data_IF_417915545750
#
_entry.id   IF_417915545750
#
_cell.length_a   1.000
_cell.length_b   1.000
_cell.length_c   1.000
_cell.angle_alpha   90.00
_cell.angle_beta   90.00
_cell.angle_gamma   90.00
#
_symmetry.space_group_name_H-M   'P 1'
#
loop_
_entity.id
_entity.type
_entity.pdbx_description
1 polymer ?
#
# COMPACT_ATOMS: atom_id res chain seq x y z
N UNK A 1 52.04 -6.18 51.84
CA UNK A 1 52.48 -5.92 50.31
C UNK A 1 51.15 -5.88 49.68
N UNK A 2 50.40 -4.99 49.43
CA UNK A 2 49.52 -4.67 48.29
C UNK A 2 49.72 -4.54 46.61
N UNK A 3 49.19 -5.46 46.68
CA UNK A 3 49.60 -6.10 44.63
C UNK A 3 48.18 -5.33 44.25
N UNK A 4 48.62 -3.87 43.09
CA UNK A 4 47.50 -3.35 42.69
C UNK A 4 46.41 -4.36 41.63
N UNK A 5 45.27 -4.01 41.86
CA UNK A 5 44.18 -4.66 41.24
C UNK A 5 44.01 -4.58 40.06
N UNK A 6 44.42 -4.87 38.66
CA UNK A 6 44.00 -4.78 37.53
C UNK A 6 42.49 -4.70 37.27
N UNK A 7 41.91 -3.18 37.13
CA UNK A 7 40.70 -2.67 37.00
C UNK A 7 40.40 -2.74 35.15
N UNK A 8 39.96 -4.37 34.88
CA UNK A 8 39.29 -4.67 33.34
C UNK A 8 38.68 -3.26 32.99
N UNK A 9 38.85 -2.28 32.38
CA UNK A 9 37.68 -0.85 31.96
C UNK A 9 36.85 -1.73 30.98
N UNK A 10 35.65 -1.71 31.03
CA UNK A 10 34.98 -2.38 30.13
C UNK A 10 34.63 -1.52 28.44
N UNK A 11 34.49 -2.46 27.74
CA UNK A 11 34.59 -1.46 26.40
C UNK A 11 33.34 -0.92 26.24
N UNK A 12 33.32 -0.21 25.54
CA UNK A 12 31.94 0.78 25.21
C UNK A 12 31.87 1.07 24.04
N UNK A 13 30.35 0.35 23.88
CA UNK A 13 29.58 -0.25 22.36
C UNK A 13 29.78 0.90 21.36
N UNK A 14 30.28 0.52 20.46
CA UNK A 14 30.73 1.96 19.57
C UNK A 14 29.23 1.61 18.97
N UNK A 15 28.41 2.65 19.29
CA UNK A 15 26.88 3.34 18.37
C UNK A 15 27.21 3.20 17.24
N UNK A 16 26.69 2.73 16.06
CA UNK A 16 26.61 2.99 14.79
C UNK A 16 26.06 4.24 14.21
N UNK A 17 26.10 5.03 13.11
CA UNK A 17 25.41 5.80 12.75
C UNK A 17 23.87 6.14 13.37
N UNK A 18 23.36 7.26 13.64
CA UNK A 18 22.24 6.98 13.90
C UNK A 18 21.09 6.92 12.96
N UNK A 19 20.45 5.90 13.22
CA UNK A 19 19.14 5.41 12.48
C UNK A 19 18.35 7.03 12.11
N UNK A 20 17.66 7.45 10.84
CA UNK A 20 16.69 8.27 10.58
C UNK A 20 15.26 7.78 10.84
N UNK A 21 15.51 6.24 11.60
CA UNK A 21 14.49 5.64 11.81
C UNK A 21 13.52 6.45 12.84
N UNK A 22 12.52 7.46 13.17
CA UNK A 22 12.14 7.96 14.64
C UNK A 22 10.86 7.17 14.73
N UNK A 23 10.15 6.95 15.88
CA UNK A 23 8.74 6.49 16.06
C UNK A 23 7.58 7.60 15.71
N UNK A 24 8.21 8.54 15.94
CA UNK A 24 6.78 9.87 16.23
C UNK A 24 6.50 9.90 14.09
N UNK A 25 7.89 10.13 13.37
CA UNK A 25 7.89 9.87 12.14
C UNK A 25 7.02 8.40 11.68
N UNK A 26 7.44 7.64 12.09
CA UNK A 26 6.68 6.54 11.36
C UNK A 26 5.10 6.21 11.78
N UNK A 27 4.70 6.40 12.86
CA UNK A 27 3.36 7.25 13.70
C UNK A 27 2.67 7.89 11.93
N UNK A 28 3.06 9.19 12.05
CA UNK A 28 2.73 10.13 11.13
C UNK A 28 2.85 9.41 9.33
N UNK A 29 3.40 8.55 9.09
CA UNK A 29 3.74 8.10 7.63
C UNK A 29 2.39 6.82 7.76
N UNK A 30 2.38 6.44 8.53
CA UNK A 30 1.15 5.20 8.69
C UNK A 30 -0.56 6.54 9.06
N UNK A 31 -0.43 7.54 9.64
CA UNK A 31 -1.30 8.01 9.42
C UNK A 31 -2.28 8.54 7.77
N UNK A 32 -0.67 9.15 7.12
CA UNK A 32 -1.04 9.28 5.36
C UNK A 32 -1.53 8.02 4.59
N UNK A 33 -0.63 6.79 5.06
CA UNK A 33 -1.21 5.36 4.35
C UNK A 33 -2.84 5.13 4.66
N UNK A 34 -3.28 5.44 5.83
CA UNK A 34 -4.47 4.97 6.55
C UNK A 34 -5.73 5.92 5.97
N UNK A 35 -5.50 7.30 5.55
CA UNK A 35 -5.85 8.15 4.66
C UNK A 35 -6.22 7.50 3.30
N UNK A 36 -5.44 6.87 2.81
CA UNK A 36 -5.65 6.10 1.24
C UNK A 36 -4.62 6.71 0.68
N UNK A 37 -3.36 7.29 1.30
CA UNK A 37 -2.70 7.66 0.33
C UNK A 37 -1.33 6.83 -0.31
N UNK A 38 -0.47 7.40 -1.61
CA UNK A 38 0.63 6.36 -1.73
C UNK A 38 1.66 6.36 -1.04
N UNK A 39 2.58 5.69 -0.80
CA UNK A 39 3.65 5.42 0.25
C UNK A 39 4.88 6.75 -0.79
N UNK A 40 4.74 7.17 -1.48
CA UNK A 40 5.14 8.32 -2.40
C UNK A 40 5.12 9.68 -1.60
N UNK A 41 3.54 10.22 -1.52
CA UNK A 41 2.55 10.74 -1.15
C UNK A 41 2.97 10.99 0.65
N UNK A 42 3.01 9.86 1.11
CA UNK A 42 2.93 9.86 2.77
C UNK A 42 4.48 10.06 2.89
N UNK A 43 5.38 9.51 2.32
CA UNK A 43 7.02 9.62 2.96
C UNK A 43 7.37 11.49 2.84
N UNK A 44 6.95 11.85 1.40
CA UNK A 44 7.06 13.17 1.29
C UNK A 44 6.37 14.15 1.99
N UNK A 45 5.26 13.98 2.59
CA UNK A 45 4.42 14.82 3.84
C UNK A 45 4.99 14.42 4.93
N UNK A 46 5.98 13.51 5.50
CA UNK A 46 6.54 13.95 6.00
C UNK A 46 8.34 13.99 6.36
N UNK A 47 8.38 14.24 5.31
CA UNK A 47 10.05 14.50 4.88
C UNK A 47 10.71 13.76 4.78
N UNK A 48 10.55 12.11 4.37
CA UNK A 48 11.68 11.17 3.59
C UNK A 48 10.83 10.53 2.80
N UNK A 49 12.16 10.28 2.20
CA UNK A 49 11.77 9.71 0.43
C UNK A 49 11.41 8.43 0.60
N UNK A 50 10.75 8.01 -0.42
CA UNK A 50 9.66 6.44 -0.61
C UNK A 50 10.83 5.58 -0.55
N UNK A 51 12.12 5.83 -0.95
CA UNK A 51 12.80 4.79 -0.67
C UNK A 51 13.80 4.34 0.55
N UNK A 52 13.46 5.34 1.97
CA UNK A 52 13.79 4.91 2.83
C UNK A 52 12.70 4.69 3.59
N UNK A 53 11.82 4.96 3.58
CA UNK A 53 10.30 4.57 4.09
C UNK A 53 10.77 2.29 2.98
N UNK A 54 10.51 2.52 2.05
CA UNK A 54 10.81 1.10 1.94
C UNK A 54 11.61 0.18 2.28
N UNK A 55 13.00 0.96 2.49
CA UNK A 55 13.97 0.01 3.32
C UNK A 55 13.57 -0.03 4.64
N UNK A 56 12.69 0.41 5.74
CA UNK A 56 12.39 0.42 6.86
C UNK A 56 11.56 -0.83 6.78
N UNK A 57 10.57 -0.81 5.73
CA UNK A 57 9.45 -1.95 5.74
C UNK A 57 10.22 -3.38 5.64
N UNK A 58 11.46 -3.27 4.72
CA UNK A 58 11.97 -4.22 4.51
C UNK A 58 12.88 -4.62 5.61
N UNK A 59 13.46 -3.94 6.12
CA UNK A 59 14.28 -4.47 7.54
C UNK A 59 13.38 -5.17 8.39
N UNK A 60 12.01 -4.44 8.52
CA UNK A 60 10.78 -5.02 9.17
C UNK A 60 10.66 -6.07 8.99
N UNK A 61 10.45 -6.53 7.95
CA UNK A 61 10.13 -7.97 7.34
C UNK A 61 11.03 -8.89 7.17
N UNK A 62 12.71 -8.55 7.66
CA UNK A 62 13.39 -9.19 8.03
C UNK A 62 13.54 -9.56 10.14
N UNK A 63 13.17 -8.52 10.55
CA UNK A 63 13.00 -8.77 11.72
C UNK A 63 12.41 -9.47 12.63
N UNK A 64 12.81 -10.17 13.19
CA UNK A 64 12.03 -11.42 14.04
C UNK A 64 11.02 -10.28 14.93
N UNK A 65 11.57 -8.77 16.04
CA UNK A 65 10.82 -8.02 16.47
C UNK A 65 11.78 -6.47 16.28
N UNK A 66 11.30 -6.09 16.89
CA UNK A 66 11.81 -4.11 17.30
C UNK A 66 10.78 -3.02 16.22
N UNK A 67 11.31 -2.03 16.49
CA UNK A 67 10.49 -0.78 16.19
C UNK A 67 10.02 -0.70 14.97
N UNK A 68 10.76 -1.65 13.70
CA UNK A 68 10.54 -1.47 12.13
C UNK A 68 10.02 -2.77 12.06
N UNK A 69 10.09 -3.76 12.50
CA UNK A 69 9.03 -5.22 12.43
C UNK A 69 7.27 -4.39 12.89
N UNK A 70 7.44 -3.60 14.55
CA UNK A 70 6.27 -3.12 14.36
C UNK A 70 5.56 -1.92 13.35
N UNK A 71 6.30 -1.21 12.99
CA UNK A 71 6.29 -0.60 11.93
C UNK A 71 5.88 -0.97 10.50
N UNK A 72 6.41 -2.08 10.61
CA UNK A 72 5.77 -3.17 9.03
C UNK A 72 4.37 -3.56 8.77
N UNK A 73 4.06 -3.73 10.35
CA UNK A 73 2.80 -4.30 11.27
C UNK A 73 1.83 -3.93 10.71
N UNK A 74 2.25 -2.02 11.35
CA UNK A 74 1.26 -1.01 11.26
C UNK A 74 0.79 -0.37 10.00
N UNK A 75 1.94 -0.34 9.19
CA UNK A 75 1.84 -0.02 7.98
C UNK A 75 0.65 -1.25 6.97
N UNK A 76 0.92 -2.48 7.32
CA UNK A 76 0.02 -2.92 7.00
C UNK A 76 -1.25 -3.24 7.63
N UNK A 77 -1.15 -2.68 8.65
CA UNK A 77 -2.75 -2.49 9.22
C UNK A 77 -2.89 -1.04 8.44
N UNK A 78 -2.88 -0.21 8.24
CA UNK A 78 -3.18 0.92 7.72
C UNK A 78 -3.50 0.67 6.06
N UNK A 79 -2.97 -0.23 5.57
CA UNK A 79 -3.03 -0.43 4.16
C UNK A 79 -4.77 -1.11 4.19
N UNK A 80 -4.60 -2.18 5.20
CA UNK A 80 -5.60 -2.51 5.35
C UNK A 80 -7.45 -2.07 5.25
N UNK A 81 -6.93 -0.87 6.36
CA UNK A 81 -7.68 -0.11 6.89
C UNK A 81 -8.66 1.51 5.29
N UNK A 82 -7.15 1.57 5.02
CA UNK A 82 -7.64 2.21 3.98
C UNK A 82 -8.83 1.66 2.46
N UNK A 83 -8.14 0.30 2.70
CA UNK A 83 -8.95 -0.57 1.70
C UNK A 83 -10.49 -0.40 1.64
N UNK A 84 -10.36 -1.10 3.34
CA UNK A 84 -11.88 -1.00 4.04
C UNK A 84 -12.90 0.30 3.88
N UNK A 85 -12.28 1.15 4.09
CA UNK A 85 -12.55 2.46 3.81
C UNK A 85 -13.07 3.07 2.65
N UNK A 86 -12.35 2.83 1.74
CA UNK A 86 -12.84 2.56 0.12
C UNK A 86 -13.91 1.99 -0.19
N UNK A 87 -14.20 0.58 0.22
CA UNK A 87 -15.00 -0.55 0.08
C UNK A 87 -16.69 0.07 0.80
N UNK A 88 -16.13 0.77 1.67
CA UNK A 88 -17.32 1.08 2.65
C UNK A 88 -18.33 2.54 2.03
N UNK A 89 -17.22 3.66 1.47
CA UNK A 89 -17.20 4.49 0.15
C UNK A 89 -18.29 3.99 -0.69
N UNK A 90 -17.17 3.41 -1.27
CA UNK A 90 -17.53 2.58 -2.60
C UNK A 90 -19.57 1.70 -2.37
N UNK A 91 -19.91 1.18 -1.18
CA UNK A 91 -21.20 0.70 -0.99
C UNK A 91 -22.41 1.65 -0.88
N UNK A 92 -21.84 2.64 0.16
CA UNK A 92 -22.24 3.80 0.21
C UNK A 92 -22.85 4.57 -0.80
N UNK A 93 -22.38 4.62 -1.68
CA UNK A 93 -22.42 5.50 -2.84
C UNK A 93 -23.92 4.58 -4.00
N UNK A 94 -24.58 5.41 -4.38
CA UNK A 94 -25.55 5.26 -4.94
C UNK A 94 -25.42 5.28 -6.61
N UNK A 95 -26.09 5.68 -7.31
CA UNK A 95 -25.77 5.44 -8.65
C UNK A 95 -24.82 6.85 -9.60
N UNK A 96 -24.32 7.88 -8.53
CA UNK A 96 -23.06 8.85 -8.81
C UNK A 96 -22.05 9.29 -8.79
N UNK A 97 -21.24 8.25 -7.70
CA UNK A 97 -20.41 8.92 -6.85
C UNK A 97 -19.20 7.56 -6.78
N UNK A 98 -19.70 6.00 -6.87
CA UNK A 98 -18.64 5.19 -6.45
C UNK A 98 -17.47 4.74 -7.46
N UNK A 99 -17.66 5.80 -9.05
CA UNK A 99 -16.49 5.20 -9.51
C UNK A 99 -14.73 5.69 -8.91
N UNK A 100 -14.89 6.98 -8.36
CA UNK A 100 -13.82 7.06 -7.72
C UNK A 100 -12.68 6.22 -6.16
N UNK A 101 -13.73 5.87 -5.67
CA UNK A 101 -13.23 4.64 -4.96
C UNK A 101 -12.97 3.19 -6.07
N UNK A 102 -13.73 2.97 -6.94
CA UNK A 102 -13.63 1.35 -7.82
C UNK A 102 -12.00 1.42 -7.79
N UNK A 103 -11.83 3.09 -8.75
CA UNK A 103 -10.52 3.18 -9.74
C UNK A 103 -9.29 3.31 -8.37
N UNK A 104 -9.64 3.93 -7.40
CA UNK A 104 -8.75 3.73 -6.15
C UNK A 104 -8.16 2.40 -6.36
N UNK A 105 -9.36 1.53 -5.99
CA UNK A 105 -9.09 0.29 -5.18
C UNK A 105 -8.47 -1.00 -6.50
N UNK A 106 -8.62 -0.75 -8.27
CA UNK A 106 -8.19 -0.98 -9.27
C UNK A 106 -6.78 -0.91 -9.04
N UNK A 107 -6.29 0.34 -9.03
CA UNK A 107 -4.73 0.83 -9.12
C UNK A 107 -4.36 0.56 -7.78
N UNK A 108 -4.67 0.26 -6.50
CA UNK A 108 -3.82 -0.29 -5.42
C UNK A 108 -3.58 -1.25 -5.33
N UNK A 109 -4.85 -2.26 -5.78
CA UNK A 109 -4.60 -3.76 -5.22
C UNK A 109 -5.72 -4.32 -6.57
N UNK A 110 -4.26 -4.48 -7.66
CA UNK A 110 -5.04 -4.74 -9.02
C UNK A 110 -4.88 -6.12 -9.45
N UNK A 111 -4.40 -7.13 -8.32
CA UNK A 111 -4.38 -8.47 -8.01
C UNK A 111 -6.21 -8.87 -7.56
N UNK A 112 -6.32 -8.41 -7.19
CA UNK A 112 -7.98 -8.13 -6.31
C UNK A 112 -9.04 -7.50 -7.23
N UNK A 113 -8.61 -6.77 -7.54
CA UNK A 113 -9.95 -5.88 -7.87
C UNK A 113 -9.46 -5.48 -9.76
N UNK A 114 -8.36 -5.62 -10.55
CA UNK A 114 -7.99 -5.38 -12.35
C UNK A 114 -8.52 -6.58 -13.29
N UNK A 115 -9.03 -6.06 -14.19
CA UNK A 115 -9.81 -6.91 -14.75
C UNK A 115 -9.40 -8.40 -15.72
N UNK A 116 -10.00 -9.08 -14.92
CA UNK A 116 -9.27 -10.38 -15.39
C UNK A 116 -10.02 -10.55 -16.75
N UNK A 117 -9.19 -10.49 -17.47
CA UNK A 117 -9.59 -10.88 -19.47
C UNK A 117 -9.39 -12.36 -19.16
N UNK A 118 -10.92 -12.76 -19.33
CA UNK A 118 -10.82 -13.62 -19.51
C UNK A 118 -10.95 -13.98 -21.28
N UNK A 119 -9.66 -14.38 -21.33
CA UNK A 119 -8.83 -14.70 -22.59
C UNK A 119 -9.77 -16.06 -23.29
N UNK A 120 -10.42 -16.45 -23.95
CA UNK A 120 -11.27 -17.27 -25.25
C UNK A 120 -11.91 -17.85 -24.01
N UNK A 121 -13.08 -17.96 -23.96
CA UNK A 121 -14.18 -18.64 -23.68
C UNK A 121 -14.69 -18.76 -24.68
N UNK A 122 -14.14 -19.50 -26.09
CA UNK A 122 -14.91 -20.06 -27.07
C UNK A 122 -16.07 -20.61 -26.55
N UNK A 123 -17.52 -20.16 -26.70
CA UNK A 123 -18.81 -20.87 -26.89
C UNK A 123 -18.80 -22.51 -26.89
N UNK A 124 -19.15 -23.15 -26.58
CA UNK A 124 -19.09 -24.43 -26.58
C UNK A 124 -20.58 -24.40 -27.36
N UNK A 125 -20.35 -24.72 -28.55
CA UNK A 125 -21.75 -24.92 -29.65
C UNK A 125 -22.84 -25.38 -29.43
N UNK A 126 -23.87 -24.66 -28.31
CA UNK A 126 -25.22 -24.23 -27.88
C UNK A 126 -25.60 -23.66 -26.61
N UNK A 127 -24.77 -23.51 -26.04
CA UNK A 127 -24.64 -21.98 -24.61
C UNK A 127 -25.96 -20.52 -25.31
N UNK A 128 -26.39 -20.87 -24.32
CA UNK A 128 -27.40 -19.31 -24.57
C UNK A 128 -26.36 -18.16 -23.95
N UNK A 129 -26.24 -17.28 -24.96
CA UNK A 129 -25.64 -15.72 -24.84
C UNK A 129 -26.50 -14.67 -24.02
N UNK A 130 -26.17 -15.14 -22.73
CA UNK A 130 -26.43 -14.29 -21.76
C UNK A 130 -26.06 -12.60 -21.93
N UNK A 131 -27.53 -11.47 -22.95
CA UNK A 131 -26.70 -10.30 -23.12
C UNK A 131 -26.83 -9.87 -21.51
N UNK A 132 -25.24 -9.72 -20.63
CA UNK A 132 -25.06 -8.73 -19.59
C UNK A 132 -25.28 -6.98 -20.45
N UNK A 133 -26.65 -6.10 -20.12
CA UNK A 133 -26.15 -5.38 -20.06
C UNK A 133 -25.37 -4.47 -18.91
N UNK A 134 -24.00 -4.02 -19.68
CA UNK A 134 -23.30 -3.22 -18.69
C UNK A 134 -23.38 -1.99 -19.17
N UNK A 135 -23.66 -1.04 -18.45
CA UNK A 135 -23.84 0.55 -18.58
C UNK A 135 -22.57 0.93 -18.88
N UNK A 136 -22.81 1.71 -20.20
CA UNK A 136 -21.75 2.88 -20.45
C UNK A 136 -20.98 3.37 -19.32
N UNK A 137 -19.79 3.09 -18.52
CA UNK A 137 -18.92 3.50 -17.55
C UNK A 137 -17.73 4.37 -17.99
N UNK A 138 -17.66 4.84 -19.34
CA UNK A 138 -17.11 6.10 -20.09
C UNK A 138 -15.79 5.48 -19.86
N UNK A 139 -15.29 4.49 -20.20
CA UNK A 139 -13.76 3.40 -20.65
C UNK A 139 -13.28 3.14 -21.47
N UNK A 140 -14.71 3.38 -22.80
CA UNK A 140 -14.09 3.03 -23.99
C UNK A 140 -14.28 4.28 -24.77
N UNK A 141 -12.93 5.22 -25.26
CA UNK A 141 -13.07 6.47 -26.04
C UNK A 141 -13.81 5.70 -27.25
N UNK A 142 -14.80 7.05 -27.42
CA UNK A 142 -15.47 6.77 -28.86
C UNK A 142 -14.42 6.93 -30.05
N UNK A 143 -15.01 6.07 -30.83
CA UNK A 143 -14.31 6.02 -32.30
C UNK A 143 -15.14 6.71 -32.32
N UNK A 144 -14.79 7.86 -33.21
CA UNK A 144 -14.99 8.54 -34.38
C UNK A 144 -15.10 8.04 -35.88
N UNK A 145 -15.97 7.74 -36.32
CA UNK A 145 -16.32 6.90 -37.04
C UNK A 145 -16.61 8.29 -38.29
N UNK A 146 -15.40 8.31 -38.86
CA UNK A 146 -14.92 8.67 -40.22
C UNK A 146 -16.02 8.56 -40.82
N UNK A 147 -16.86 9.67 -41.53
CA UNK A 147 -17.68 9.61 -42.96
C UNK A 147 -16.59 9.56 -43.55
N UNK A 148 -17.42 8.59 -44.93
CA UNK A 148 -16.76 8.74 -46.21
C UNK A 148 -18.12 9.29 -46.67
#
# INVERSE_FOLDING_TARGET
MGGPGSGRRKATKRVGRPSKFDTKLANNIIRWVEAGNYIETAAAACGVTRATVRAWLREGARAKSGAKAEFLAAFKRAEGIAHAQALARLRSHGSKSWQVDAWFLERRWPHLWGRKDRDGATPSKGEPKINIYVPDNGRVPKKNGGKK
#
